data_IF_091358914816
#
_entry.id   IF_091358914816
#
_cell.length_a   1.000
_cell.length_b   1.000
_cell.length_c   1.000
_cell.angle_alpha   90.00
_cell.angle_beta   90.00
_cell.angle_gamma   90.00
#
_symmetry.space_group_name_H-M   'P 1'
#
loop_
_entity.id
_entity.type
_entity.pdbx_description
1 polymer ?
#
# COMPACT_ATOMS: atom_id res chain seq x y z
N UNK A 1 10.26 -72.76 -25.53
CA UNK A 1 11.27 -71.29 -25.88
C UNK A 1 10.68 -70.93 -27.18
N UNK A 2 10.51 -70.03 -27.00
CA UNK A 2 10.93 -68.33 -27.02
C UNK A 2 9.73 -67.07 -26.95
N UNK A 3 9.86 -66.56 -26.04
CA UNK A 3 8.59 -65.33 -25.77
C UNK A 3 9.26 -64.40 -26.23
N UNK A 4 8.69 -63.83 -26.98
CA UNK A 4 8.97 -62.23 -28.09
C UNK A 4 8.74 -61.44 -26.59
N UNK A 5 9.52 -60.61 -26.45
CA UNK A 5 9.64 -59.40 -25.73
C UNK A 5 9.03 -58.32 -26.69
N UNK A 6 7.84 -57.83 -26.34
CA UNK A 6 7.86 -56.41 -26.82
C UNK A 6 8.76 -55.83 -26.80
N UNK A 7 9.51 -54.92 -27.13
CA UNK A 7 10.10 -53.49 -26.76
C UNK A 7 9.15 -52.86 -26.86
N UNK A 8 8.54 -52.27 -25.70
CA UNK A 8 7.81 -51.09 -25.57
C UNK A 8 8.43 -49.41 -26.51
N UNK A 9 8.45 -49.26 -26.78
CA UNK A 9 9.23 -48.52 -27.98
C UNK A 9 9.45 -46.91 -27.16
N UNK A 10 10.40 -46.61 -26.27
CA UNK A 10 10.69 -45.62 -25.49
C UNK A 10 10.66 -44.63 -26.46
N UNK A 11 9.96 -44.31 -27.06
CA UNK A 11 9.74 -42.80 -28.18
C UNK A 11 8.20 -41.99 -27.76
N UNK A 12 8.23 -40.96 -26.58
CA UNK A 12 7.76 -40.10 -26.62
C UNK A 12 8.26 -39.15 -25.12
N UNK A 13 9.46 -39.44 -24.45
CA UNK A 13 9.96 -38.68 -23.85
C UNK A 13 10.60 -37.12 -23.72
N UNK A 14 10.83 -37.10 -25.37
CA UNK A 14 10.77 -35.52 -25.62
C UNK A 14 9.93 -34.71 -25.80
N UNK A 15 8.79 -34.90 -25.73
CA UNK A 15 7.49 -34.06 -26.08
C UNK A 15 6.77 -34.07 -24.58
N UNK A 16 6.67 -34.88 -23.70
CA UNK A 16 6.11 -35.24 -22.70
C UNK A 16 6.69 -34.33 -21.97
N UNK A 17 7.94 -34.26 -21.30
CA UNK A 17 8.73 -33.40 -20.67
C UNK A 17 8.73 -31.72 -20.97
N UNK A 18 8.69 -31.65 -22.27
CA UNK A 18 8.57 -29.88 -22.27
C UNK A 18 7.42 -29.07 -22.31
N UNK A 19 5.91 -30.16 -22.73
CA UNK A 19 4.81 -30.04 -22.73
C UNK A 19 4.50 -29.86 -21.08
N UNK A 20 5.00 -30.30 -20.32
CA UNK A 20 4.88 -30.29 -18.65
C UNK A 20 5.35 -28.79 -18.30
N UNK A 21 6.69 -28.99 -18.52
CA UNK A 21 7.26 -28.22 -18.40
C UNK A 21 6.88 -26.35 -18.63
N UNK A 22 6.11 -26.21 -19.51
CA UNK A 22 5.29 -25.26 -20.49
C UNK A 22 4.40 -24.92 -19.15
N UNK A 23 3.51 -26.13 -19.46
CA UNK A 23 1.92 -25.98 -18.28
C UNK A 23 2.52 -25.73 -17.09
N UNK A 24 3.59 -26.02 -16.27
CA UNK A 24 4.26 -25.31 -15.15
C UNK A 24 4.20 -24.11 -15.03
N UNK A 25 5.15 -23.93 -15.83
CA UNK A 25 5.60 -21.90 -16.28
C UNK A 25 4.22 -21.34 -16.25
N UNK A 26 3.36 -21.53 -17.14
CA UNK A 26 2.14 -21.15 -17.69
C UNK A 26 1.22 -20.95 -16.22
N UNK A 27 1.51 -22.08 -15.41
CA UNK A 27 0.33 -21.97 -14.31
C UNK A 27 0.88 -21.04 -13.46
N UNK A 28 2.31 -20.83 -13.45
CA UNK A 28 2.85 -20.00 -12.35
C UNK A 28 2.97 -18.54 -12.83
N UNK A 29 2.76 -18.48 -14.09
CA UNK A 29 2.90 -17.16 -15.04
C UNK A 29 1.33 -16.60 -14.32
N UNK A 30 0.51 -17.69 -14.36
CA UNK A 30 -0.89 -16.60 -14.43
C UNK A 30 -1.13 -16.44 -12.80
N UNK A 31 -0.73 -17.44 -11.90
CA UNK A 31 -0.79 -17.28 -10.16
C UNK A 31 0.28 -15.89 -10.04
N UNK A 32 1.10 -15.95 -10.94
CA UNK A 32 2.13 -14.45 -10.84
C UNK A 32 0.83 -13.24 -11.09
N UNK A 33 0.69 -13.61 -12.11
CA UNK A 33 -0.54 -12.58 -13.05
C UNK A 33 -1.47 -11.94 -11.47
N UNK A 34 -2.25 -13.22 -11.43
CA UNK A 34 -3.08 -13.35 -10.18
C UNK A 34 -2.70 -12.50 -9.06
N UNK A 35 -1.35 -12.98 -8.43
CA UNK A 35 -1.04 -12.11 -7.30
C UNK A 35 -0.45 -11.03 -7.37
N UNK A 36 -0.21 -10.59 -8.58
CA UNK A 36 0.17 -8.59 -9.08
C UNK A 36 -0.98 -8.01 -8.98
N UNK A 37 -2.48 -8.84 -9.95
CA UNK A 37 -3.37 -8.13 -9.74
C UNK A 37 -4.11 -7.94 -8.67
N UNK A 38 -4.04 -8.84 -7.43
CA UNK A 38 -4.61 -8.66 -6.13
C UNK A 38 -4.11 -7.84 -5.56
N UNK A 39 -2.16 -7.63 -5.56
CA UNK A 39 -1.45 -6.65 -5.08
C UNK A 39 -1.49 -5.50 -5.32
N UNK A 40 -2.14 -5.26 -6.77
CA UNK A 40 -2.47 -3.67 -7.01
C UNK A 40 -3.31 -3.47 -6.44
N UNK A 41 -4.65 -3.98 -5.97
CA UNK A 41 -5.96 -3.93 -5.21
C UNK A 41 -5.67 -3.39 -3.56
N UNK A 42 -4.35 -4.26 -3.14
CA UNK A 42 -4.08 -3.77 -1.58
C UNK A 42 -2.77 -2.53 -1.75
N UNK A 43 -1.92 -2.76 -2.69
CA UNK A 43 -1.43 -1.41 -2.74
C UNK A 43 -1.96 0.12 -2.61
N UNK A 44 -3.56 0.00 -2.85
CA UNK A 44 -3.93 1.25 -2.84
C UNK A 44 -4.46 1.61 -1.71
N UNK A 45 -4.80 0.45 -0.01
CA UNK A 45 -5.06 1.01 0.66
C UNK A 45 -3.65 1.78 2.03
N UNK A 46 -2.71 1.32 1.51
CA UNK A 46 -1.21 1.09 2.21
C UNK A 46 -0.94 2.74 2.08
N UNK A 47 -0.75 2.99 0.74
CA UNK A 47 -0.13 4.39 0.29
C UNK A 47 -1.06 5.56 1.15
N UNK A 48 -2.51 5.07 1.26
CA UNK A 48 -2.99 6.52 2.23
C UNK A 48 -2.93 6.49 3.51
N UNK A 49 -2.54 5.57 4.27
CA UNK A 49 -1.87 5.50 5.80
C UNK A 49 -0.59 5.96 5.86
N UNK A 50 0.18 5.41 4.96
CA UNK A 50 1.43 6.33 4.78
C UNK A 50 1.54 7.80 4.95
N UNK A 51 0.71 8.34 3.62
CA UNK A 51 0.89 9.85 3.63
C UNK A 51 0.36 10.36 4.69
N UNK A 52 -0.98 9.82 5.42
CA UNK A 52 -1.45 10.33 6.61
C UNK A 52 -0.22 10.79 7.45
N UNK A 53 0.80 9.75 7.98
CA UNK A 53 1.47 9.64 9.26
C UNK A 53 2.79 11.00 8.51
N UNK A 54 2.90 10.93 7.44
CA UNK A 54 3.89 12.06 7.18
C UNK A 54 3.56 13.20 7.10
N UNK A 55 2.44 13.89 6.66
CA UNK A 55 1.61 14.97 6.59
C UNK A 55 1.49 15.29 8.41
N UNK A 56 1.28 14.12 9.56
CA UNK A 56 1.27 14.19 10.79
C UNK A 56 2.52 14.81 11.43
N UNK A 57 3.80 13.83 10.88
CA UNK A 57 4.79 14.06 11.50
C UNK A 57 5.65 15.85 10.91
N UNK A 58 5.11 15.84 9.99
CA UNK A 58 5.40 17.49 9.21
C UNK A 58 5.09 18.57 9.98
N UNK A 59 3.65 18.71 10.05
CA UNK A 59 2.98 19.32 11.12
C UNK A 59 3.57 19.64 12.46
N UNK A 60 3.84 18.35 13.26
CA UNK A 60 4.21 17.88 14.42
C UNK A 60 5.59 18.99 14.38
N UNK A 61 6.32 18.81 13.59
CA UNK A 61 7.89 19.41 13.34
C UNK A 61 7.90 20.55 13.21
N UNK A 62 7.01 21.36 12.48
CA UNK A 62 6.70 23.00 12.30
C UNK A 62 6.34 23.35 13.76
N UNK A 63 5.75 22.74 14.54
CA UNK A 63 4.97 23.14 15.80
C UNK A 63 6.04 23.41 16.35
N UNK A 64 6.93 22.19 16.31
CA UNK A 64 8.52 22.45 17.67
C UNK A 64 9.43 23.20 16.88
N UNK A 65 9.10 23.85 15.89
CA UNK A 65 10.11 24.36 15.48
C UNK A 65 9.54 25.96 15.41
N UNK A 66 8.28 26.17 15.95
CA UNK A 66 7.55 27.37 15.85
C UNK A 66 6.80 27.88 14.82
N UNK A 67 6.38 26.92 13.78
CA UNK A 67 6.19 27.72 12.71
C UNK A 67 4.85 27.10 12.43
N UNK A 68 3.54 27.60 11.66
CA UNK A 68 2.28 27.37 11.56
C UNK A 68 1.74 25.99 10.92
N UNK A 69 1.66 24.87 12.29
CA UNK A 69 1.64 23.50 11.67
C UNK A 69 0.55 23.16 10.57
N UNK A 70 -0.70 23.98 10.53
CA UNK A 70 -1.52 23.45 9.43
C UNK A 70 -1.05 24.42 7.86
N UNK A 71 -0.47 25.04 8.29
CA UNK A 71 0.09 25.69 6.56
C UNK A 71 1.11 24.62 6.37
N UNK A 72 1.86 24.23 7.14
CA UNK A 72 2.69 23.30 6.76
C UNK A 72 2.20 21.43 6.18
N UNK A 73 1.20 20.93 6.93
CA UNK A 73 0.51 19.87 6.50
C UNK A 73 -0.42 20.08 5.32
N UNK A 74 -0.81 21.55 4.96
CA UNK A 74 -1.00 21.63 3.83
C UNK A 74 -0.43 21.55 2.78
N UNK A 75 1.21 22.10 2.69
CA UNK A 75 1.96 21.76 1.86
C UNK A 75 2.31 20.59 1.61
N UNK A 76 2.60 19.45 2.46
CA UNK A 76 2.97 17.99 2.66
C UNK A 76 1.90 17.42 2.33
N UNK A 77 0.73 17.71 2.44
CA UNK A 77 -0.83 17.03 1.37
C UNK A 77 -0.48 17.44 0.60
N UNK A 78 -0.81 18.14 -0.02
CA UNK A 78 -0.35 19.06 -1.44
C UNK A 78 0.83 18.36 -2.39
N UNK A 79 1.59 18.15 -1.65
CA UNK A 79 2.96 17.03 -2.25
C UNK A 79 3.14 15.84 -2.62
N UNK A 80 1.92 15.22 -1.88
CA UNK A 80 1.75 13.55 -1.78
C UNK A 80 0.37 13.30 -2.75
N UNK A 81 -0.24 14.08 -3.01
CA UNK A 81 -1.55 14.05 -3.75
C UNK A 81 -2.36 13.92 -2.90
N UNK A 82 -2.40 14.55 -1.63
CA UNK A 82 -3.31 14.43 -1.01
C UNK A 82 -4.12 15.97 -0.85
N UNK A 83 -5.04 16.15 -0.49
CA UNK A 83 -6.12 17.36 0.20
C UNK A 83 -6.15 17.13 1.76
N UNK A 84 -5.58 18.01 2.60
CA UNK A 84 -6.31 18.19 3.81
C UNK A 84 -7.52 19.33 4.19
N UNK A 85 -8.52 17.55 4.91
CA UNK A 85 -9.53 18.24 5.08
C UNK A 85 -9.92 18.92 6.03
N UNK A 86 -9.40 18.78 7.39
CA UNK A 86 -9.39 19.82 8.80
C UNK A 86 -8.09 19.29 9.33
N UNK A 87 -7.66 20.46 9.94
CA UNK A 87 -6.21 20.89 10.89
C UNK A 87 -6.64 21.55 12.22
N UNK A 88 -6.24 21.06 13.71
CA UNK A 88 -6.92 21.54 14.68
C UNK A 88 -5.37 21.30 15.71
N UNK A 89 -5.36 22.41 15.69
CA UNK A 89 -3.32 22.63 17.27
C UNK A 89 -4.50 22.25 18.26
N UNK A 90 -4.32 21.38 19.39
CA UNK A 90 -4.64 21.55 21.04
C UNK A 90 -2.97 21.82 21.35
N UNK A 91 -3.09 22.94 22.17
CA UNK A 91 -1.74 22.94 22.93
C UNK A 91 -2.11 23.12 24.16
N UNK A 92 -0.83 22.73 25.17
CA UNK A 92 -0.85 22.45 26.50
C UNK A 92 0.20 23.15 27.02
N UNK A 93 0.21 22.81 29.02
CA UNK A 93 1.35 23.17 29.30
C UNK A 93 3.03 23.01 28.97
N UNK A 94 3.50 22.86 27.95
CA UNK A 94 4.88 22.27 27.47
C UNK A 94 4.25 21.12 26.51
N UNK A 95 3.05 20.69 26.39
CA UNK A 95 1.90 19.64 25.54
C UNK A 95 1.86 20.00 24.60
N UNK A 96 1.76 19.52 23.26
CA UNK A 96 0.74 19.96 22.04
C UNK A 96 0.45 18.50 21.44
N UNK A 97 -0.56 18.69 20.76
CA UNK A 97 -1.13 17.43 20.14
C UNK A 97 -1.60 17.93 18.71
N UNK A 98 -1.16 17.77 17.88
CA UNK A 98 -1.85 18.68 16.39
C UNK A 98 -2.62 17.09 15.73
N UNK A 99 -3.69 17.09 15.82
CA UNK A 99 -5.07 16.34 15.05
C UNK A 99 -5.19 17.47 13.49
N UNK A 100 -4.88 15.81 13.04
CA UNK A 100 -5.11 16.13 11.11
C UNK A 100 -5.92 15.22 10.42
N UNK A 101 -7.12 15.54 9.98
CA UNK A 101 -7.27 14.96 8.79
C UNK A 101 -7.18 15.53 7.43
N UNK A 102 -6.36 14.06 6.69
CA UNK A 102 -6.14 14.11 5.28
C UNK A 102 -7.31 13.47 4.34
N UNK A 103 -7.81 13.81 3.47
CA UNK A 103 -8.65 13.54 2.12
C UNK A 103 -7.68 12.83 1.30
N UNK A 104 -7.29 11.51 0.68
CA UNK A 104 -6.48 11.26 -0.54
C UNK A 104 -7.57 10.33 -1.54
N UNK A 105 -7.38 11.35 -2.72
CA UNK A 105 -7.98 10.30 -3.60
C UNK A 105 -7.33 9.25 -4.07
N UNK A 106 -8.40 8.13 -4.30
CA UNK A 106 -7.83 7.07 -4.41
C UNK A 106 -7.59 6.83 -5.98
N UNK A 107 -6.64 6.71 -6.56
CA UNK A 107 -6.21 6.21 -8.05
C UNK A 107 -5.01 5.08 -8.16
N UNK A 108 -6.01 3.83 -8.92
CA UNK A 108 -6.70 4.25 -10.09
C UNK A 108 -8.52 4.20 -9.33
N UNK A 109 -8.89 5.06 -9.79
CA UNK A 109 -10.75 4.62 -9.33
C UNK A 109 -11.39 3.53 -9.46
N UNK A 110 -11.66 2.84 -8.64
CA UNK A 110 -12.69 1.26 -9.22
C UNK A 110 -13.94 2.19 -9.44
N UNK A 111 -14.48 1.24 -10.49
CA UNK A 111 -16.09 1.59 -10.59
C UNK A 111 -17.06 1.60 -9.86
N UNK A 112 -16.80 0.79 -8.50
CA UNK A 112 -17.72 0.56 -7.14
C UNK A 112 -17.13 0.78 -5.71
N UNK A 113 -16.09 1.03 -5.69
CA UNK A 113 -15.46 1.62 -5.02
C UNK A 113 -15.29 2.79 -4.27
N UNK A 114 -15.08 3.36 -3.00
CA UNK A 114 -14.67 4.94 -2.47
C UNK A 114 -13.88 5.48 -3.27
N UNK A 115 -13.91 6.80 -3.79
CA UNK A 115 -13.61 7.40 -4.30
C UNK A 115 -12.35 8.13 -3.72
N UNK A 116 -12.63 8.25 -2.43
CA UNK A 116 -12.14 8.95 -1.71
C UNK A 116 -11.92 7.88 0.11
N UNK A 117 -10.55 8.18 0.17
CA UNK A 117 -9.96 7.48 1.60
C UNK A 117 -9.64 8.82 2.74
N UNK A 118 -10.48 9.00 3.95
CA UNK A 118 -10.44 9.61 4.60
C UNK A 118 -9.48 9.25 5.55
N UNK A 119 -8.20 9.64 5.88
CA UNK A 119 -7.52 9.10 6.70
C UNK A 119 -6.98 10.12 7.56
N UNK A 120 -7.50 9.39 9.18
CA UNK A 120 -6.95 10.60 9.96
C UNK A 120 -5.50 10.20 10.88
N UNK A 121 -4.84 11.01 11.12
CA UNK A 121 -3.79 10.69 12.27
C UNK A 121 -3.34 12.31 13.32
N UNK A 122 -2.81 11.66 14.54
CA UNK A 122 -2.34 12.45 15.62
C UNK A 122 -0.98 12.22 15.65
N UNK A 123 -0.36 13.60 15.65
CA UNK A 123 1.11 13.43 15.92
C UNK A 123 0.86 14.93 17.50
N UNK A 124 1.69 14.53 18.36
CA UNK A 124 2.11 15.71 19.17
C UNK A 124 3.08 14.96 20.43
N UNK A 125 3.19 16.03 21.50
CA UNK A 125 4.41 15.58 22.62
C UNK A 125 3.02 15.64 23.59
N UNK A 126 2.88 14.33 24.04
CA UNK A 126 2.06 14.60 25.30
C UNK A 126 2.69 13.94 26.22
N UNK A 127 3.24 14.56 27.17
CA UNK A 127 3.79 14.12 28.48
C UNK A 127 2.68 12.93 28.93
N UNK A 128 3.41 11.77 29.76
CA UNK A 128 2.97 10.79 29.58
C UNK A 128 2.49 10.84 31.38
N UNK A 129 1.30 10.90 32.03
CA UNK A 129 0.86 10.92 33.43
C UNK A 129 1.86 10.26 33.69
N UNK A 130 2.81 10.39 34.81
CA UNK A 130 3.49 9.35 36.18
C UNK A 130 2.19 8.59 36.90
#
# INVERSE_FOLDING_TARGET
MVKRVRRCRARDQRGGGSVLTVCVVLVLCLVGLVLAWQGSLLASEARTRSVADLVALSAARAQQTGRPACEVAELAASQNRARLSACEVTTGWGEFVVDITVEVDLVPQLPRGPRQATAQSRAGVVALPD
#
